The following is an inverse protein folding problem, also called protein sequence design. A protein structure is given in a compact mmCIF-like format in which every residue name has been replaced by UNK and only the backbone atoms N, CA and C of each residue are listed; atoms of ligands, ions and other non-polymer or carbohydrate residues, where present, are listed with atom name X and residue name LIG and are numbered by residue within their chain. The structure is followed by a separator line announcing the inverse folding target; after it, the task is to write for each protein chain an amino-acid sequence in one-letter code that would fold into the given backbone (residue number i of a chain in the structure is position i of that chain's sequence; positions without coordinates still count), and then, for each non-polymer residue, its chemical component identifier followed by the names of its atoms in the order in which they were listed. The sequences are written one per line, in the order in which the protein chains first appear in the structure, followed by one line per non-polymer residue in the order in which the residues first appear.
data_IF_590369350702
#
_entry.id   IF_590369350702
#
_cell.length_a   1.000
_cell.length_b   1.000
_cell.length_c   1.000
_cell.angle_alpha   90.00
_cell.angle_beta   90.00
_cell.angle_gamma   90.00
#
_symmetry.space_group_name_H-M   'P 1'
#
loop_
_entity.id
_entity.type
_entity.pdbx_description
1 polymer ?
#
# COMPACT_ATOMS: atom_id res chain seq x y z
N UNK A 1 32.68 -16.68 21.99
CA UNK A 1 31.22 -16.96 23.17
C UNK A 1 30.37 -17.01 22.05
N UNK A 2 29.89 -17.86 21.61
CA UNK A 2 28.10 -17.76 21.13
C UNK A 2 27.75 -17.16 22.40
N UNK A 3 26.80 -16.28 21.54
CA UNK A 3 25.71 -15.19 22.56
C UNK A 3 24.70 -15.89 23.36
N UNK A 4 24.55 -15.20 24.80
CA UNK A 4 23.85 -15.67 25.61
C UNK A 4 22.29 -15.87 24.97
N UNK A 5 21.89 -16.98 25.60
CA UNK A 5 20.00 -16.88 25.42
C UNK A 5 19.40 -15.56 25.34
N UNK A 6 20.04 -14.59 26.75
CA UNK A 6 19.28 -13.59 27.28
C UNK A 6 19.92 -12.48 25.88
N UNK A 7 21.11 -12.25 25.28
CA UNK A 7 20.83 -11.35 24.86
C UNK A 7 20.06 -11.43 23.32
N UNK A 8 19.56 -12.54 22.81
CA UNK A 8 18.90 -12.47 22.10
C UNK A 8 17.19 -12.24 22.69
N UNK A 9 17.46 -12.45 23.63
CA UNK A 9 15.58 -12.16 24.30
C UNK A 9 15.73 -10.70 24.16
N UNK A 10 16.84 -10.16 24.54
CA UNK A 10 16.83 -8.65 24.82
C UNK A 10 16.55 -8.07 23.39
N UNK A 11 17.43 -8.23 22.53
CA UNK A 11 17.16 -8.10 20.95
C UNK A 11 16.12 -8.08 20.82
N UNK A 12 14.96 -8.78 20.74
CA UNK A 12 13.94 -9.43 20.36
C UNK A 12 12.36 -8.34 21.23
N UNK A 13 12.86 -8.29 22.02
CA UNK A 13 12.30 -7.21 23.45
C UNK A 13 11.93 -5.75 22.50
N UNK A 14 13.20 -5.37 22.19
CA UNK A 14 13.57 -4.09 21.66
C UNK A 14 12.74 -3.87 20.08
N UNK A 15 13.14 -4.69 19.38
CA UNK A 15 12.03 -4.46 17.74
C UNK A 15 10.89 -4.72 18.29
N UNK A 16 10.39 -6.11 19.17
CA UNK A 16 8.79 -5.76 19.25
C UNK A 16 8.30 -4.24 19.91
N UNK A 17 9.24 -3.92 20.51
CA UNK A 17 8.88 -2.48 21.15
C UNK A 17 8.47 -1.69 20.44
N UNK A 18 9.55 -1.28 19.34
CA UNK A 18 9.80 -0.22 18.15
C UNK A 18 9.11 -0.35 17.48
N UNK A 19 8.61 -1.85 17.07
CA UNK A 19 7.30 -2.25 16.11
C UNK A 19 5.86 -1.77 16.67
N UNK A 20 5.81 -2.28 18.14
CA UNK A 20 4.28 -1.85 18.65
C UNK A 20 4.08 -0.27 18.60
N UNK A 21 5.26 0.41 19.13
CA UNK A 21 5.26 1.52 18.72
C UNK A 21 4.49 2.58 17.71
N UNK A 22 4.68 1.80 17.00
CA UNK A 22 4.27 1.89 15.16
C UNK A 22 2.61 1.35 14.70
N UNK A 23 2.17 0.40 16.17
CA UNK A 23 1.22 0.17 15.81
C UNK A 23 0.99 -1.29 14.91
N UNK A 24 2.26 -2.04 14.70
CA UNK A 24 2.56 -3.11 13.99
C UNK A 24 3.15 -3.97 14.75
N UNK A 25 2.62 -4.60 16.03
CA UNK A 25 3.33 -5.93 16.55
C UNK A 25 3.25 -6.91 16.13
N UNK A 26 4.29 -7.34 15.72
CA UNK A 26 4.69 -8.30 14.64
C UNK A 26 4.29 -9.93 15.57
N UNK A 27 3.64 -10.92 15.17
CA UNK A 27 3.26 -12.51 15.68
C UNK A 27 4.71 -12.94 16.20
N UNK A 28 4.18 -13.92 17.06
CA UNK A 28 5.17 -14.41 17.16
C UNK A 28 6.48 -15.74 16.36
N UNK A 29 5.51 -16.39 15.67
CA UNK A 29 6.27 -17.03 14.41
C UNK A 29 6.72 -15.82 13.27
N UNK A 30 6.41 -14.74 13.03
CA UNK A 30 7.09 -13.94 12.61
C UNK A 30 8.58 -13.48 13.06
N UNK A 31 8.70 -13.29 14.25
CA UNK A 31 9.76 -13.10 15.06
C UNK A 31 10.43 -14.47 15.35
N UNK A 32 10.10 -15.58 15.06
CA UNK A 32 11.38 -16.59 15.13
C UNK A 32 11.74 -16.55 13.89
N UNK A 33 11.16 -16.34 12.75
CA UNK A 33 12.00 -16.51 11.59
C UNK A 33 13.13 -15.66 11.35
N UNK A 34 12.38 -14.52 12.04
CA UNK A 34 13.37 -13.18 11.64
C UNK A 34 14.22 -13.34 12.59
N UNK A 35 14.40 -13.72 13.89
CA UNK A 35 15.28 -14.24 14.59
C UNK A 35 16.46 -15.20 14.09
N UNK A 36 16.27 -15.73 13.43
CA UNK A 36 17.36 -16.88 12.69
C UNK A 36 18.07 -15.99 11.41
N UNK A 37 17.71 -15.03 11.18
CA UNK A 37 18.45 -13.84 10.04
C UNK A 37 19.41 -12.76 10.99
N UNK A 38 19.34 -13.03 12.00
CA UNK A 38 19.75 -11.49 13.22
C UNK A 38 21.37 -11.98 12.87
N UNK A 39 22.29 -10.79 12.93
CA UNK A 39 23.71 -11.00 12.83
C UNK A 39 23.82 -10.43 13.75
N UNK A 40 24.19 -10.57 15.17
CA UNK A 40 24.39 -10.14 16.46
C UNK A 40 25.25 -8.92 16.42
N UNK A 41 26.43 -8.70 15.50
CA UNK A 41 27.06 -7.74 15.31
C UNK A 41 26.92 -5.88 15.09
N UNK A 42 25.33 -6.14 14.35
CA UNK A 42 24.37 -5.19 13.69
C UNK A 42 24.03 -4.42 14.93
N UNK A 43 24.22 -3.04 14.87
CA UNK A 43 23.74 -2.25 15.43
C UNK A 43 22.37 -2.27 15.84
N UNK A 44 21.72 -1.78 16.75
CA UNK A 44 20.19 -1.84 17.15
C UNK A 44 18.82 -1.33 16.28
N UNK A 45 19.62 -0.07 15.69
CA UNK A 45 18.82 0.84 15.16
C UNK A 45 18.54 0.29 13.78
N UNK A 46 19.58 -0.59 13.24
CA UNK A 46 19.72 -1.20 12.07
C UNK A 46 18.57 -2.70 11.99
N UNK A 47 19.01 -3.10 12.50
CA UNK A 47 18.08 -4.41 13.33
C UNK A 47 16.32 -3.79 13.43
N UNK A 48 16.10 -2.52 14.00
CA UNK A 48 14.60 -2.25 14.38
C UNK A 48 14.32 -1.64 12.61
N UNK A 49 15.38 -1.50 11.73
CA UNK A 49 14.71 -0.60 10.36
C UNK A 49 14.28 -1.98 9.57
N UNK A 50 15.47 -3.17 9.61
CA UNK A 50 15.04 -4.37 9.00
C UNK A 50 14.08 -4.80 9.81
N UNK A 51 13.77 -4.80 10.39
CA UNK A 51 12.41 -5.81 11.07
C UNK A 51 11.54 -4.41 10.13
N UNK A 52 11.59 -3.45 10.78
CA UNK A 52 10.58 -2.95 10.06
C UNK A 52 10.25 -3.28 8.62
N UNK A 53 11.33 -3.10 7.87
CA UNK A 53 11.14 -3.01 6.22
C UNK A 53 10.72 -4.83 5.73
N UNK A 54 10.97 -5.32 6.24
CA UNK A 54 11.06 -7.01 6.36
C UNK A 54 8.91 -6.78 6.50
N UNK A 55 8.90 -6.67 7.84
CA UNK A 55 7.43 -6.73 8.30
C UNK A 55 6.40 -6.10 7.39
N UNK A 56 6.79 -5.08 7.08
CA UNK A 56 5.66 -4.17 6.03
C UNK A 56 5.59 -5.03 4.67
N UNK A 57 7.03 -5.30 4.55
CA UNK A 57 6.84 -6.64 2.62
C UNK A 57 5.56 -7.78 3.00
N UNK A 58 5.02 -7.88 4.08
CA UNK A 58 4.63 -10.00 4.57
C UNK A 58 2.62 -9.06 4.45
N UNK A 59 2.12 -9.85 4.55
CA UNK A 59 0.58 -9.90 4.54
C UNK A 59 0.50 -10.10 6.22
N UNK A 60 -0.39 -8.69 6.72
CA UNK A 60 -0.40 -8.52 7.97
C UNK A 60 -1.66 -9.24 8.63
N UNK A 61 -2.27 -10.44 7.84
CA UNK A 61 -2.89 -11.57 8.49
C UNK A 61 -2.26 -12.20 9.38
N UNK A 62 -1.27 -12.54 8.73
CA UNK A 62 -0.62 -13.72 9.20
C UNK A 62 1.24 -12.86 9.78
N UNK A 63 1.52 -11.47 9.80
CA UNK A 63 2.40 -11.33 10.00
C UNK A 63 2.21 -10.02 11.46
N UNK A 64 1.41 -9.81 11.43
CA UNK A 64 0.09 -9.02 12.86
C UNK A 64 -0.34 -9.86 13.79
N UNK A 65 0.23 -9.33 15.19
CA UNK A 65 -1.02 -9.76 16.33
C UNK A 65 -2.34 -8.80 16.34
N UNK A 66 -3.14 -9.78 16.69
CA UNK A 66 -4.60 -9.27 16.42
C UNK A 66 -5.18 -8.56 18.47
N UNK A 67 -5.28 -7.55 18.25
CA UNK A 67 -6.09 -7.05 19.33
C UNK A 67 -7.47 -6.38 18.68
N UNK A 68 -8.55 -6.24 20.16
CA UNK A 68 -9.69 -5.40 19.79
C UNK A 68 -9.95 -4.44 19.16
N UNK A 69 -8.69 -3.77 18.96
CA UNK A 69 -8.34 -2.16 18.68
C UNK A 69 -7.78 -2.53 17.72
N UNK A 70 -7.50 -3.39 17.15
CA UNK A 70 -6.58 -3.36 15.78
C UNK A 70 -7.18 -3.81 14.73
N UNK A 71 -8.66 -4.27 14.86
CA UNK A 71 -9.50 -4.77 13.55
C UNK A 71 -10.79 -3.53 13.84
N UNK A 72 -11.55 -4.26 12.73
CA UNK A 72 -12.39 -3.61 12.49
C UNK A 72 -13.61 -3.86 13.06
N UNK A 73 -15.06 -3.36 13.53
CA UNK A 73 -15.94 -3.54 14.00
C UNK A 73 -16.54 -4.51 13.66
N UNK A 74 -17.96 -5.19 13.81
CA UNK A 74 -18.59 -6.06 12.83
C UNK A 74 -19.66 -5.05 12.82
N UNK A 75 -19.74 -5.41 11.04
CA UNK A 75 -20.52 -4.15 10.71
C UNK A 75 -20.15 -3.12 9.94
N UNK A 76 -18.90 -2.96 9.82
CA UNK A 76 -18.03 -1.85 9.48
C UNK A 76 -18.24 -1.16 8.06
N UNK A 77 -18.66 -2.53 7.20
CA UNK A 77 -18.82 -1.73 5.54
C UNK A 77 -20.80 -2.30 5.29
N UNK A 78 -21.61 -1.81 6.47
CA UNK A 78 -22.91 -1.38 6.21
C UNK A 78 -23.41 -0.71 6.16
N UNK A 79 -24.30 -0.22 4.82
CA UNK A 79 -24.67 1.18 4.44
C UNK A 79 -25.76 1.58 5.33
N UNK A 80 -26.15 0.73 5.90
CA UNK A 80 -27.36 0.94 6.93
C UNK A 80 -27.03 1.72 8.11
N UNK A 81 -25.75 1.64 8.32
CA UNK A 81 -25.44 2.95 9.27
C UNK A 81 -24.63 3.65 8.75
N UNK A 82 -25.22 5.17 9.24
CA UNK A 82 -25.32 6.41 8.61
C UNK A 82 -23.75 7.27 8.60
N UNK A 83 -23.47 6.81 10.25
CA UNK A 83 -22.05 7.26 10.11
C UNK A 83 -21.42 6.36 11.47
N UNK A 84 -20.46 6.13 11.98
CA UNK A 84 -19.83 5.30 12.90
C UNK A 84 -18.31 6.06 13.10
N UNK A 85 -18.21 6.55 14.12
CA UNK A 85 -16.72 6.81 14.77
C UNK A 85 -15.87 5.55 15.20
N UNK A 86 -14.66 5.56 15.02
CA UNK A 86 -13.50 4.21 15.50
C UNK A 86 -12.06 5.11 15.68
N UNK A 87 -11.97 4.57 17.14
CA UNK A 87 -10.94 5.43 17.82
C UNK A 87 -9.77 4.92 17.40
N UNK A 88 -9.79 3.63 17.02
CA UNK A 88 -8.21 2.81 16.51
C UNK A 88 -7.17 2.66 17.25
N UNK A 89 -5.77 2.39 17.12
CA UNK A 89 -5.44 2.54 16.36
C UNK A 89 -6.12 1.10 15.12
N UNK A 90 -5.52 1.34 13.61
CA UNK A 90 -6.42 0.52 12.84
C UNK A 90 -5.16 -0.33 12.21
N UNK A 91 -4.23 -1.01 12.25
CA UNK A 91 -3.56 -0.65 10.72
C UNK A 91 -3.93 -1.70 10.52
N UNK A 92 -4.19 -1.51 8.39
CA UNK A 92 -4.63 -1.65 7.64
C UNK A 92 -3.48 -2.20 6.58
N UNK A 93 -4.51 -3.12 5.39
CA UNK A 93 -3.00 -2.75 3.94
C UNK A 93 -3.79 -2.67 3.09
N UNK A 94 -3.73 -1.92 1.94
CA UNK A 94 -4.01 -1.52 0.74
C UNK A 94 -4.10 -2.99 0.30
N UNK A 95 -5.54 -3.01 -0.97
CA UNK A 95 -5.59 -4.33 -1.60
C UNK A 95 -5.99 -3.49 -3.07
N UNK A 96 -6.06 -2.05 -3.48
CA UNK A 96 -6.54 -1.74 -4.48
C UNK A 96 -6.73 -0.88 -4.04
N UNK A 97 -5.97 0.45 -5.06
CA UNK A 97 -6.15 1.62 -5.76
C UNK A 97 -7.15 2.18 -6.67
N UNK A 98 -7.78 2.95 -7.44
CA UNK A 98 -8.55 3.74 -8.06
C UNK A 98 -8.16 5.20 -7.96
N UNK A 99 -7.41 5.95 -8.78
CA UNK A 99 -7.63 7.44 -8.79
C UNK A 99 -9.29 8.10 -9.70
N UNK A 100 -10.36 8.33 -8.80
CA UNK A 100 -11.80 8.57 -9.42
C UNK A 100 -11.43 10.26 -9.65
N UNK A 101 -10.43 11.23 -9.61
CA UNK A 101 -10.18 12.22 -9.97
C UNK A 101 -10.12 12.12 -11.52
N UNK A 102 -9.28 11.28 -12.07
CA UNK A 102 -9.33 11.18 -13.42
C UNK A 102 -10.27 9.64 -14.56
N UNK A 103 -10.31 10.07 -15.37
CA UNK A 103 -11.42 9.21 -16.32
C UNK A 103 -10.42 8.11 -16.28
N UNK A 104 -11.07 6.82 -16.61
CA UNK A 104 -10.17 5.58 -16.71
C UNK A 104 -9.21 5.41 -17.74
N UNK A 105 -9.92 6.11 -19.07
CA UNK A 105 -9.85 6.28 -20.17
C UNK A 105 -8.08 7.00 -19.85
N UNK A 106 -8.26 8.13 -19.51
CA UNK A 106 -7.66 8.89 -19.71
C UNK A 106 -5.92 7.90 -18.68
N UNK A 107 -6.38 6.88 -17.69
CA UNK A 107 -5.34 6.50 -16.87
C UNK A 107 -4.71 5.11 -17.90
N UNK A 108 -5.56 4.22 -18.91
CA UNK A 108 -5.04 3.70 -19.77
C UNK A 108 -4.22 4.32 -20.51
N UNK A 109 -4.48 5.34 -21.07
CA UNK A 109 -3.74 6.12 -21.80
C UNK A 109 -2.06 6.74 -21.20
N UNK A 110 -1.87 7.08 -19.88
CA UNK A 110 -1.33 6.95 -19.21
C UNK A 110 -0.15 5.62 -19.46
N UNK A 111 -1.11 4.10 -19.05
CA UNK A 111 0.05 3.26 -18.66
C UNK A 111 0.56 3.09 -20.39
N UNK A 112 -0.71 3.16 -21.51
CA UNK A 112 0.43 2.70 -22.59
C UNK A 112 1.46 4.06 -22.89
N UNK A 113 1.52 5.36 -22.99
CA UNK A 113 2.48 6.27 -23.21
C UNK A 113 3.24 5.56 -22.26
N UNK A 114 3.50 5.38 -21.21
CA UNK A 114 4.55 4.62 -20.38
C UNK A 114 5.61 3.72 -20.64
N UNK A 115 4.84 2.81 -21.53
CA UNK A 115 4.93 1.58 -22.28
C UNK A 115 5.46 1.77 -23.32
N UNK A 116 5.23 2.64 -24.08
CA UNK A 116 6.15 3.62 -25.23
C UNK A 116 7.23 4.05 -25.01
N UNK A 117 7.70 4.57 -23.81
CA UNK A 117 8.66 5.41 -23.43
C UNK A 117 8.57 6.84 -23.54
N UNK A 118 6.95 7.53 -23.82
CA UNK A 118 6.90 8.49 -24.03
C UNK A 118 6.40 9.33 -22.58
N UNK A 119 6.72 10.92 -22.21
CA UNK A 119 6.80 11.24 -21.03
C UNK A 119 6.24 12.69 -21.60
N UNK A 120 4.88 13.14 -20.65
CA UNK A 120 4.34 14.17 -21.06
C UNK A 120 4.99 15.37 -20.15
N UNK A 121 5.21 16.22 -20.84
CA UNK A 121 5.38 17.52 -19.83
C UNK A 121 4.28 18.84 -20.81
N UNK A 122 3.05 18.61 -19.98
CA UNK A 122 2.21 19.18 -20.46
C UNK A 122 0.92 18.68 -21.24
N UNK A 123 0.63 19.60 -22.29
CA UNK A 123 -0.41 19.05 -23.29
C UNK A 123 0.59 18.68 -24.58
N UNK A 124 2.34 18.33 -24.77
CA UNK A 124 3.00 17.52 -25.56
C UNK A 124 3.43 16.86 -25.29
N UNK A 125 3.65 15.53 -25.97
CA UNK A 125 3.98 14.35 -25.85
C UNK A 125 5.49 13.93 -26.40
N UNK A 126 6.60 13.97 -24.91
CA UNK A 126 7.81 14.07 -25.74
C UNK A 126 8.57 12.52 -25.74
N UNK A 127 8.50 12.06 -26.91
CA UNK A 127 9.61 10.92 -26.90
C UNK A 127 11.37 11.09 -26.70
N UNK A 128 11.22 10.45 -25.36
CA UNK A 128 12.59 10.16 -24.68
C UNK A 128 13.53 9.15 -25.82
N UNK A 129 14.73 9.52 -26.31
CA UNK A 129 15.53 9.35 -27.10
C UNK A 129 17.16 8.91 -26.12
N UNK A 130 17.32 7.95 -26.49
CA UNK A 130 18.26 7.26 -24.76
C UNK A 130 19.60 7.82 -25.78
N UNK A 131 20.00 9.13 -25.36
CA UNK A 131 21.67 9.43 -25.90
C UNK A 131 22.36 8.62 -24.78
N UNK A 132 23.53 7.74 -25.08
CA UNK A 132 24.62 6.76 -24.02
C UNK A 132 25.50 7.46 -23.84
N UNK A 133 25.46 8.29 -22.55
CA UNK A 133 26.73 8.36 -22.09
C UNK A 133 27.05 9.00 -20.42
N UNK A 134 26.96 7.95 -19.60
CA UNK A 134 27.60 8.32 -18.42
C UNK A 134 27.25 9.25 -16.90
N UNK A 135 26.65 8.96 -16.32
CA UNK A 135 26.83 8.91 -14.79
C UNK A 135 25.60 8.61 -14.14
N UNK A 136 25.98 7.77 -12.55
CA UNK A 136 25.70 7.75 -11.51
C UNK A 136 24.23 7.40 -10.95
N UNK A 137 23.97 6.55 -10.33
CA UNK A 137 22.73 6.04 -9.99
C UNK A 137 22.36 6.52 -8.62
N UNK A 138 21.98 7.98 -8.18
CA UNK A 138 21.56 8.27 -7.88
C UNK A 138 20.28 9.57 -7.38
N UNK A 139 19.33 9.12 -6.95
CA UNK A 139 18.07 9.80 -7.11
C UNK A 139 17.74 10.80 -8.25
N UNK A 140 16.77 10.36 -8.82
CA UNK A 140 15.21 10.20 -9.35
C UNK A 140 14.26 10.24 -9.11
N UNK A 141 14.09 11.13 -7.87
CA UNK A 141 13.36 11.90 -7.32
C UNK A 141 12.57 12.39 -7.82
N UNK A 142 11.62 12.21 -9.35
CA UNK A 142 11.09 12.96 -10.55
C UNK A 142 9.68 13.39 -9.81
N UNK A 143 10.08 13.46 -9.01
CA UNK A 143 7.80 14.42 -8.12
C UNK A 143 7.89 15.54 -8.76
N UNK A 144 7.39 15.19 -10.23
CA UNK A 144 7.16 16.53 -10.88
C UNK A 144 6.12 16.41 -12.27
N UNK A 145 4.69 16.24 -11.55
CA UNK A 145 3.75 17.32 -12.40
C UNK A 145 2.25 17.36 -10.91
N UNK A 146 2.63 18.61 -10.10
CA UNK A 146 1.65 18.95 -9.28
C UNK A 146 0.15 19.29 -9.78
N UNK A 147 -0.37 18.46 -10.71
CA UNK A 147 -2.31 18.45 -10.41
C UNK A 147 -2.29 18.01 -9.16
N UNK A 148 -3.55 18.39 -8.27
CA UNK A 148 -3.91 17.40 -7.05
C UNK A 148 -4.41 16.00 -7.48
N UNK A 149 -2.97 15.26 -6.93
CA UNK A 149 -3.77 13.80 -6.92
C UNK A 149 -4.87 13.57 -6.61
N UNK A 150 -6.09 13.06 -7.54
CA UNK A 150 -7.37 12.98 -7.76
C UNK A 150 -7.83 12.38 -5.75
N UNK A 151 -8.89 12.72 -5.66
CA UNK A 151 -9.34 11.84 -4.07
C UNK A 151 -9.06 10.24 -4.52
N UNK A 152 -8.62 9.49 -3.79
CA UNK A 152 -8.15 7.90 -4.13
C UNK A 152 -9.26 7.05 -3.11
N UNK A 153 -9.95 6.17 -4.55
CA UNK A 153 -10.64 4.88 -3.56
C UNK A 153 -9.39 3.95 -3.16
N UNK A 154 -9.61 3.60 -2.29
CA UNK A 154 -8.74 2.13 -1.97
C UNK A 154 -9.72 0.95 -1.32
N UNK A 155 -9.06 0.55 -1.34
CA UNK A 155 -9.92 -1.36 -0.75
C UNK A 155 -8.90 -1.71 0.16
N UNK A 156 -9.17 -1.48 1.68
CA UNK A 156 -8.19 -1.88 2.45
C UNK A 156 -8.84 -3.03 3.09
N UNK A 157 -7.76 -3.91 4.13
CA UNK A 157 -8.09 -4.78 4.45
C UNK A 157 -7.04 -5.39 6.14
N UNK A 158 -8.05 -4.99 6.91
CA UNK A 158 -7.53 -5.58 8.72
C UNK A 158 -6.89 -6.52 8.76
N UNK A 159 -6.00 -6.61 10.03
CA UNK A 159 -5.40 -8.19 10.58
C UNK A 159 -6.29 -9.35 10.38
N UNK A 160 -7.78 -9.26 10.54
CA UNK A 160 -8.54 -10.41 10.28
C UNK A 160 -9.43 -11.03 8.96
N UNK A 161 -8.59 -10.10 7.78
CA UNK A 161 -9.06 -10.56 6.45
C UNK A 161 -10.20 -9.20 6.44
N UNK A 162 -10.68 -8.32 6.87
CA UNK A 162 -11.94 -7.58 7.01
C UNK A 162 -11.55 -6.70 6.06
N UNK A 163 -12.40 -6.71 5.00
CA UNK A 163 -12.36 -5.58 3.64
C UNK A 163 -13.19 -4.68 4.51
N UNK A 164 -12.68 -3.21 3.77
CA UNK A 164 -13.79 -1.91 3.60
C UNK A 164 -13.18 -0.98 2.37
N UNK A 165 -13.91 -0.87 1.55
CA UNK A 165 -13.47 0.44 1.05
C UNK A 165 -13.29 1.91 1.72
N UNK A 166 -12.61 2.35 1.39
CA UNK A 166 -12.06 4.19 2.19
C UNK A 166 -11.93 5.04 0.89
N UNK A 167 -12.72 6.09 1.00
CA UNK A 167 -12.38 7.20 0.40
C UNK A 167 -11.33 8.19 1.03
N UNK A 168 -11.10 9.23 -0.02
CA UNK A 168 -9.81 10.14 0.65
C UNK A 168 -10.85 11.38 0.48
N UNK A 169 -11.06 11.51 1.78
CA UNK A 169 -11.85 13.16 2.15
C UNK A 169 -10.84 14.14 1.99
N UNK A 170 -9.77 14.37 2.35
CA UNK A 170 -8.62 15.20 2.62
C UNK A 170 -7.47 14.30 2.11
N UNK A 171 -6.65 15.13 1.29
CA UNK A 171 -5.48 14.75 0.30
C UNK A 171 -4.50 13.80 2.28
N UNK A 172 -4.12 12.63 1.95
CA UNK A 172 -3.19 12.15 2.88
C UNK A 172 -1.62 12.12 1.80
N UNK A 173 -1.06 12.11 2.61
CA UNK A 173 0.32 12.42 2.16
C UNK A 173 1.07 10.62 1.82
N UNK A 174 1.17 10.69 1.10
CA UNK A 174 1.72 9.34 0.70
C UNK A 174 0.19 8.21 -0.02
N UNK A 175 -0.60 8.65 0.00
CA UNK A 175 -1.46 8.58 -1.01
C UNK A 175 -1.59 9.09 -2.42
N UNK A 176 -1.49 8.30 -3.29
CA UNK A 176 -0.89 8.66 -4.71
C UNK A 176 -1.15 6.91 -5.72
N UNK A 177 -1.27 7.46 -6.92
CA UNK A 177 -1.65 6.21 -8.09
C UNK A 177 -0.02 5.34 -8.08
N UNK A 178 0.72 6.12 -7.52
CA UNK A 178 2.12 4.98 -7.58
C UNK A 178 2.05 4.10 -5.99
N UNK A 179 1.24 4.33 -5.51
CA UNK A 179 1.09 3.57 -3.70
C UNK A 179 1.08 1.90 -4.28
N UNK A 180 2.00 1.28 -3.41
CA UNK A 180 2.06 0.34 -4.19
C UNK A 180 1.17 -0.73 -3.10
N UNK A 181 1.05 -1.83 -3.89
CA UNK A 181 -0.16 -2.47 -3.17
C UNK A 181 0.44 -3.49 -2.34
N UNK A 182 -0.51 -3.96 -1.21
CA UNK A 182 0.13 -4.34 -0.27
C UNK A 182 0.52 -3.17 1.47
N UNK A 183 0.67 -2.07 0.70
CA UNK A 183 1.22 -0.98 1.30
C UNK A 183 0.44 -0.89 2.64
N UNK A 184 0.92 -0.90 3.68
CA UNK A 184 0.56 -0.77 5.67
C UNK A 184 0.35 1.24 5.96
N UNK A 185 -0.92 0.90 6.11
CA UNK A 185 -1.34 2.24 6.60
C UNK A 185 -1.91 2.25 8.35
N UNK A 186 -2.00 3.02 9.19
CA UNK A 186 -2.61 3.19 10.51
C UNK A 186 -4.07 4.29 10.58
N UNK A 187 -4.62 3.58 10.62
CA UNK A 187 -6.29 4.38 10.79
C UNK A 187 -6.41 4.89 12.49
N UNK A 188 -6.55 6.30 12.74
CA UNK A 188 -7.09 6.28 14.15
C UNK A 188 -8.11 7.73 14.17
N UNK A 189 -9.00 7.45 14.87
CA UNK A 189 -10.28 8.45 15.33
C UNK A 189 -11.05 8.99 13.75
N UNK A 190 -11.35 7.73 12.77
CA UNK A 190 -11.74 8.06 11.49
C UNK A 190 -13.30 7.53 11.41
N UNK A 191 -14.09 8.34 10.42
CA UNK A 191 -15.26 7.88 10.39
C UNK A 191 -15.42 6.73 9.23
N UNK A 192 -16.47 6.05 9.69
CA UNK A 192 -17.49 5.65 8.32
C UNK A 192 -18.45 5.87 8.29
N UNK A 193 -19.02 6.34 6.91
CA UNK A 193 -20.48 6.50 6.22
C UNK A 193 -20.57 5.77 5.66
N UNK A 194 -22.02 5.59 5.91
CA UNK A 194 -22.82 4.35 4.43
C UNK A 194 -21.81 3.24 4.51
N UNK A 195 -20.92 2.72 5.02
CA UNK A 195 -19.79 1.15 4.96
C UNK A 195 -18.51 1.50 4.53
N UNK A 196 -18.31 3.18 4.36
CA UNK A 196 -17.11 3.95 3.60
C UNK A 196 -16.55 4.50 4.63
N UNK A 197 -14.94 4.02 4.35
CA UNK A 197 -14.26 4.53 5.57
C UNK A 197 -14.04 6.08 5.13
N UNK A 198 -13.89 7.28 5.49
CA UNK A 198 -13.36 8.36 5.31
C UNK A 198 -12.09 8.74 5.71
N UNK A 199 -11.18 8.43 5.02
CA UNK A 199 -9.43 9.20 4.98
C UNK A 199 -9.67 10.62 5.23
N UNK A 200 -8.57 10.99 6.61
CA UNK A 200 -8.08 12.62 6.47
C UNK A 200 -6.83 11.96 6.46
N UNK A 201 -6.20 13.94 6.49
CA UNK A 201 -4.74 13.43 7.43
C UNK A 201 -3.95 13.34 8.52
N UNK A 202 -4.97 13.86 9.29
CA UNK A 202 -4.59 13.50 10.98
C UNK A 202 -5.16 12.33 11.27
N UNK A 203 -6.33 10.95 10.48
CA UNK A 203 -6.21 9.89 11.16
C UNK A 203 -5.52 8.72 10.32
N UNK A 204 -4.68 9.34 9.41
CA UNK A 204 -3.95 8.35 8.38
C UNK A 204 -2.67 7.96 8.69
N UNK A 205 -2.06 7.46 9.11
CA UNK A 205 -0.80 7.33 8.52
C UNK A 205 -0.18 5.96 7.61
N UNK A 206 0.76 6.89 6.76
CA UNK A 206 1.41 5.73 5.93
C UNK A 206 2.04 5.28 6.20
N UNK A 207 2.79 3.75 6.14
CA UNK A 207 3.93 3.53 6.44
C UNK A 207 4.79 2.87 4.99
N UNK A 208 3.81 2.18 4.65
CA UNK A 208 4.36 2.25 3.06
C UNK A 208 4.68 0.50 3.03
N UNK A 209 5.51 0.38 2.00
CA UNK A 209 6.15 -1.47 2.17
C UNK A 209 5.44 -1.68 1.06
N UNK A 210 5.50 -2.75 0.42
CA UNK A 210 4.37 -3.74 -0.52
C UNK A 210 4.54 -5.02 -0.11
N UNK A 211 3.84 -5.64 -1.23
CA UNK A 211 3.96 -7.05 -1.01
C UNK A 211 4.16 -7.29 -2.32
N UNK A 212 5.05 -7.81 -3.30
CA UNK A 212 5.70 -7.54 -3.85
C UNK A 212 5.08 -8.67 -5.37
N UNK A 213 4.32 -10.20 -4.95
CA UNK A 213 3.32 -10.87 -5.66
C UNK A 213 1.84 -10.01 -5.98
N UNK A 214 2.03 -9.24 -5.34
CA UNK A 214 0.14 -8.69 -5.19
C UNK A 214 0.40 -7.32 -5.98
N UNK A 215 1.52 -6.74 -5.73
CA UNK A 215 1.67 -5.40 -6.45
C UNK A 215 2.40 -5.78 -7.96
N UNK A 216 3.26 -6.61 -8.08
CA UNK A 216 3.07 -6.75 -9.57
C UNK A 216 2.12 -7.06 -10.67
N UNK A 217 1.45 -8.68 -9.75
CA UNK A 217 0.40 -8.75 -10.47
C UNK A 217 -0.87 -7.20 -10.92
N UNK A 218 -1.09 -6.97 -9.97
CA UNK A 218 -1.76 -5.65 -9.74
C UNK A 218 -1.39 -4.73 -11.26
N UNK A 219 0.01 -4.41 -11.05
CA UNK A 219 0.52 -3.59 -12.58
C UNK A 219 0.00 -4.21 -13.18
N UNK A 220 0.41 -5.47 -13.41
CA UNK A 220 -0.12 -6.01 -15.00
C UNK A 220 -1.34 -6.34 -15.58
N UNK A 221 -2.05 -6.02 -14.23
CA UNK A 221 -3.51 -5.98 -14.69
C UNK A 221 -4.14 -5.01 -15.02
N UNK A 222 -3.48 -3.85 -14.36
CA UNK A 222 -4.31 -2.73 -14.32
C UNK A 222 -4.66 -2.09 -15.73
N UNK A 223 -4.06 -2.12 -16.90
CA UNK A 223 -5.12 -1.91 -18.57
C UNK A 223 -6.09 -2.32 -18.22
N UNK A 224 -5.63 -3.60 -18.30
CA UNK A 224 -7.32 -4.36 -18.59
C UNK A 224 -7.87 -4.57 -17.68
N UNK A 225 -8.23 -4.31 -16.63
CA UNK A 225 -8.97 -3.75 -15.74
C UNK A 225 -9.77 -2.71 -15.49
N UNK A 226 -8.52 -1.61 -16.00
CA UNK A 226 -9.48 0.22 -16.43
C UNK A 226 -10.34 -0.04 -18.09
N UNK A 227 -9.61 -0.57 -19.01
CA UNK A 227 -10.26 -1.01 -20.32
C UNK A 227 -11.97 -1.76 -20.00
N UNK A 228 -12.45 -2.80 -18.82
CA UNK A 228 -13.53 -3.40 -18.51
C UNK A 228 -14.25 -2.42 -17.76
N UNK A 229 -13.61 -1.82 -16.45
CA UNK A 229 -14.44 -0.74 -15.83
C UNK A 229 -15.12 0.39 -16.49
N UNK A 230 -14.12 0.76 -17.72
CA UNK A 230 -14.69 1.88 -18.77
C UNK A 230 -15.90 0.99 -19.44
N UNK A 231 -16.08 0.04 -19.60
CA UNK A 231 -16.99 -0.37 -20.59
C UNK A 231 -16.66 -1.01 -21.99
N UNK A 232 -14.60 -0.97 -22.35
CA UNK A 232 -14.56 -1.26 -23.40
C UNK A 232 -14.99 -3.35 -23.15
N UNK A 233 -15.20 -3.51 -24.14
CA UNK A 233 -16.28 -5.14 -25.48
C UNK A 233 -14.91 -5.11 -26.25
N UNK A 234 -13.97 -5.75 -26.09
CA UNK A 234 -13.02 -6.55 -27.36
C UNK A 234 -13.68 -6.96 -28.31
N UNK A 235 -14.17 -6.55 -29.12
CA UNK A 235 -15.60 -6.73 -30.22
C UNK A 235 -15.23 -8.29 -31.02
N UNK A 236 -15.13 -9.09 -29.79
CA UNK A 236 -15.70 -10.58 -30.81
C UNK A 236 -15.83 -11.01 -31.79
N UNK A 237 -16.08 -10.37 -32.80
CA UNK A 237 -16.19 -10.63 -34.44
C UNK A 237 -15.16 -11.59 -34.78
N UNK A 238 -14.87 -12.62 -34.42
CA UNK A 238 -13.64 -14.13 -35.35
C UNK A 238 -14.69 -14.82 -35.29
N UNK A 239 -15.14 -15.80 -36.10
CA UNK A 239 -15.91 -16.99 -36.19
C UNK A 239 -17.53 -16.81 -35.66
N UNK A 240 -18.32 -16.24 -36.96
CA UNK A 240 -18.95 -17.11 -37.31
C UNK A 240 -19.42 -16.47 -38.80
N UNK A 241 -18.42 -16.83 -39.67
CA UNK A 241 -18.63 -16.75 -41.77
C UNK A 241 -18.21 -18.30 -41.30
N UNK A 242 -19.25 -19.17 -42.44
CA UNK A 242 -19.11 -20.16 -43.20
C UNK A 242 -18.07 -21.41 -42.86
#
# INVERSE_FOLDING_TARGET
MPPSTGDMEQITTEIVNALAAKHIPPTQQWLQHFSQSIRLNTPMPALQKTAEFRLLGTDITSSLQSSVRSVFPAGIASPEVKEQRIPGPVPVQVLDIDDIGHSRWSQVEAIEMEERGETRKGHEVIRVVPDEDNADPALTANSGAGGPSGPHKLLLQDIKGNKVYAFELESVNGIDSSLAIGSKMVLRDFVVARGVIMLTARGTDVLGGKIDAWDKQWKEDRKRVLKEKAGWTENRTANLVD
#
